data_IF_344493425969
#
_entry.id   IF_344493425969
#
_cell.length_a   1.000
_cell.length_b   1.000
_cell.length_c   1.000
_cell.angle_alpha   90.00
_cell.angle_beta   90.00
_cell.angle_gamma   90.00
#
_symmetry.space_group_name_H-M   'P 1'
#
loop_
_entity.id
_entity.type
_entity.pdbx_description
1 polymer ?
#
# COMPACT_ATOMS: atom_id res chain seq x y z
N UNK A 1 15.84 -31.85 -2.06
CA UNK A 1 17.02 -30.82 -1.54
C UNK A 1 16.14 -29.56 -1.07
N UNK A 2 16.93 -29.03 0.15
CA UNK A 2 16.38 -27.68 0.58
C UNK A 2 16.27 -26.45 -0.61
N UNK A 3 16.76 -26.39 -1.85
CA UNK A 3 16.79 -25.13 -2.65
C UNK A 3 15.55 -25.62 -3.43
N UNK A 4 14.92 -26.97 -3.39
CA UNK A 4 13.93 -27.30 -4.72
C UNK A 4 12.35 -26.71 -3.86
N UNK A 5 12.09 -26.99 -2.40
CA UNK A 5 11.96 -26.11 -1.05
C UNK A 5 11.12 -25.20 -1.02
N UNK A 6 12.48 -24.42 -1.45
CA UNK A 6 12.04 -22.74 -1.37
C UNK A 6 12.24 -22.70 -2.70
N UNK A 7 12.20 -22.84 -3.71
CA UNK A 7 11.91 -22.70 -5.33
C UNK A 7 10.42 -23.01 -5.60
N UNK A 8 9.87 -24.21 -4.83
CA UNK A 8 7.86 -24.16 -5.32
C UNK A 8 7.28 -23.39 -4.23
N UNK A 9 7.90 -22.72 -2.96
CA UNK A 9 7.52 -21.96 -2.14
C UNK A 9 7.63 -20.16 -2.69
N UNK A 10 8.60 -19.99 -3.90
CA UNK A 10 8.65 -18.87 -4.10
C UNK A 10 7.66 -18.58 -5.18
N UNK A 11 7.50 -19.86 -6.19
CA UNK A 11 6.28 -20.05 -7.27
C UNK A 11 5.01 -19.65 -6.73
N UNK A 12 5.19 -20.31 -5.25
CA UNK A 12 3.63 -20.15 -4.76
C UNK A 12 3.18 -19.07 -3.88
N UNK A 13 4.42 -18.28 -3.89
CA UNK A 13 3.95 -16.99 -3.62
C UNK A 13 3.78 -15.73 -4.36
N UNK A 14 4.48 -15.96 -5.25
CA UNK A 14 4.69 -15.49 -6.62
C UNK A 14 3.34 -15.49 -7.09
N UNK A 15 2.66 -16.95 -7.72
CA UNK A 15 1.32 -16.99 -8.33
C UNK A 15 0.16 -16.28 -7.34
N UNK A 16 0.50 -15.67 -6.05
CA UNK A 16 -0.46 -14.88 -5.92
C UNK A 16 -1.09 -13.48 -5.99
N UNK A 17 -2.10 -12.97 -5.87
CA UNK A 17 -2.09 -11.58 -6.35
C UNK A 17 -1.72 -10.85 -5.60
N UNK A 18 -0.64 -9.44 -6.21
CA UNK A 18 -0.19 -8.97 -5.51
C UNK A 18 -1.12 -7.89 -4.40
N UNK A 19 -0.44 -7.07 -3.24
CA UNK A 19 -1.65 -6.47 -2.59
C UNK A 19 -1.90 -5.23 -3.55
N UNK A 20 -1.03 -4.22 -4.39
CA UNK A 20 -1.29 -3.31 -5.48
C UNK A 20 -2.69 -3.37 -6.23
N UNK A 21 -2.37 -4.91 -6.98
CA UNK A 21 -3.49 -4.93 -7.72
C UNK A 21 -5.12 -5.19 -6.74
N UNK A 22 -5.05 -5.90 -5.88
CA UNK A 22 -6.01 -6.01 -4.57
C UNK A 22 -6.68 -4.79 -4.37
N UNK A 23 -5.69 -3.95 -3.62
CA UNK A 23 -6.08 -2.58 -3.39
C UNK A 23 -6.98 -1.77 -4.10
N UNK A 24 -6.01 -1.98 -5.10
CA UNK A 24 -6.81 -1.01 -6.61
C UNK A 24 -8.18 -1.54 -7.08
N UNK A 25 -7.86 -3.07 -7.05
CA UNK A 25 -9.31 -3.42 -7.87
C UNK A 25 -10.74 -3.30 -6.81
N UNK A 26 -10.27 -3.23 -4.99
CA UNK A 26 -10.81 -2.81 -4.08
C UNK A 26 -11.43 -1.56 -4.00
N UNK A 27 -10.92 -0.64 -4.56
CA UNK A 27 -10.79 0.74 -4.40
C UNK A 27 -11.65 1.40 -5.78
N UNK A 28 -11.27 1.07 -6.94
CA UNK A 28 -11.97 1.65 -7.89
C UNK A 28 -13.04 1.33 -7.89
N UNK A 29 -14.20 0.72 -7.51
CA UNK A 29 -15.49 0.91 -7.97
C UNK A 29 -16.27 1.72 -6.84
N UNK A 30 -15.06 2.39 -6.13
CA UNK A 30 -15.68 3.38 -4.69
C UNK A 30 -15.16 4.58 -4.75
N UNK A 31 -14.40 4.87 -6.18
CA UNK A 31 -14.36 6.12 -6.47
C UNK A 31 -15.25 6.37 -7.12
N UNK A 32 -16.00 7.91 -6.78
CA UNK A 32 -16.87 8.70 -7.95
C UNK A 32 -15.79 9.21 -8.82
N UNK A 33 -16.62 10.20 -9.95
CA UNK A 33 -15.82 10.59 -10.78
C UNK A 33 -15.36 12.02 -10.34
N UNK A 34 -14.13 12.02 -10.22
CA UNK A 34 -13.44 13.11 -9.53
C UNK A 34 -13.09 13.18 -8.33
N UNK A 35 -13.56 11.98 -7.83
CA UNK A 35 -12.87 11.61 -6.40
C UNK A 35 -11.51 12.26 -5.90
N UNK A 36 -11.04 12.78 -4.54
CA UNK A 36 -9.54 13.05 -4.31
C UNK A 36 -9.04 12.22 -3.62
N UNK A 37 -7.74 11.49 -3.92
CA UNK A 37 -7.05 10.92 -3.56
C UNK A 37 -5.61 11.06 -3.27
N UNK A 38 -5.01 10.62 -2.38
CA UNK A 38 -3.33 10.67 -2.16
C UNK A 38 -3.22 9.51 -1.84
N UNK A 39 -2.10 8.58 -2.64
CA UNK A 39 -1.45 7.79 -2.63
C UNK A 39 0.11 7.90 -1.78
N UNK A 40 0.53 7.41 -0.80
CA UNK A 40 1.75 7.26 -0.50
C UNK A 40 2.84 6.58 -1.21
N UNK A 41 2.56 6.03 -1.88
CA UNK A 41 2.96 5.30 -2.58
C UNK A 41 3.79 5.84 -3.18
N UNK A 42 5.44 5.23 -3.57
CA UNK A 42 6.24 5.68 -4.68
C UNK A 42 6.20 5.38 -6.21
N UNK A 43 7.06 5.59 -6.86
CA UNK A 43 7.30 5.22 -7.85
C UNK A 43 7.22 4.09 -8.48
N UNK A 44 7.13 2.76 -7.29
CA UNK A 44 6.82 1.23 -7.67
C UNK A 44 5.78 0.86 -6.71
N UNK A 45 5.28 1.84 -6.01
CA UNK A 45 4.22 0.89 -5.09
C UNK A 45 2.93 1.64 -5.45
N UNK A 46 2.93 2.89 -6.09
CA UNK A 46 1.50 3.08 -6.39
C UNK A 46 0.40 2.44 -6.81
N UNK A 47 -0.79 2.39 -6.52
CA UNK A 47 -2.10 2.01 -7.19
C UNK A 47 -2.08 2.09 -8.12
N UNK A 48 -2.34 1.40 -9.35
CA UNK A 48 -2.64 1.37 -10.66
C UNK A 48 -4.56 1.19 -10.17
N UNK A 49 -4.60 2.49 -10.82
CA UNK A 49 -6.08 3.30 -10.79
C UNK A 49 -6.48 3.46 -12.21
N UNK A 50 -6.17 2.91 -13.18
CA UNK A 50 -6.06 3.61 -14.59
C UNK A 50 -7.61 3.74 -15.13
N UNK A 51 -8.48 3.19 -14.53
CA UNK A 51 -9.64 2.59 -14.81
C UNK A 51 -10.72 3.97 -13.82
N UNK A 52 -10.22 5.00 -13.15
CA UNK A 52 -10.76 5.88 -12.41
C UNK A 52 -10.13 7.43 -12.33
N UNK A 53 -11.00 8.21 -12.92
CA UNK A 53 -10.89 9.46 -12.68
C UNK A 53 -10.75 9.80 -11.09
N UNK A 54 -9.24 10.05 -10.73
CA UNK A 54 -9.13 10.68 -9.72
C UNK A 54 -7.76 12.14 -9.87
N UNK A 55 -8.67 13.13 -8.71
CA UNK A 55 -7.85 14.38 -8.56
C UNK A 55 -7.15 14.32 -7.60
N UNK A 56 -5.78 14.51 -7.80
CA UNK A 56 -4.59 14.75 -6.49
C UNK A 56 -4.26 15.81 -6.26
N UNK A 57 -4.85 16.06 -5.02
CA UNK A 57 -4.50 16.86 -4.56
C UNK A 57 -3.20 17.47 -4.09
N UNK A 58 -2.62 18.89 -4.10
CA UNK A 58 -1.55 19.20 -4.41
C UNK A 58 -0.77 18.48 -2.73
N UNK A 59 0.24 18.50 -2.79
CA UNK A 59 1.30 17.59 -1.92
C UNK A 59 2.68 18.56 -1.49
N UNK A 60 3.20 18.55 -0.35
CA UNK A 60 4.46 19.15 -0.46
C UNK A 60 5.40 17.54 -0.05
N UNK A 61 6.49 16.99 -1.12
CA UNK A 61 7.15 16.27 -0.72
C UNK A 61 7.81 16.77 0.33
N UNK A 62 8.68 17.23 0.87
CA UNK A 62 9.69 18.03 1.10
C UNK A 62 9.53 18.03 2.76
N UNK A 63 8.03 18.60 3.12
CA UNK A 63 7.32 18.72 4.44
C UNK A 63 6.29 17.44 5.02
N UNK A 64 5.90 16.63 3.76
CA UNK A 64 5.03 15.48 3.73
C UNK A 64 3.82 16.24 4.00
N UNK A 65 3.51 17.08 3.84
CA UNK A 65 1.60 17.66 4.34
C UNK A 65 1.05 17.63 2.86
N UNK A 66 -0.56 17.61 3.34
CA UNK A 66 -1.40 18.03 2.69
C UNK A 66 -1.89 19.57 2.58
N UNK A 67 -2.06 20.63 2.06
CA UNK A 67 -2.53 21.85 2.70
C UNK A 67 -3.71 21.45 3.28
N UNK A 68 -4.36 22.67 3.79
CA UNK A 68 -5.78 22.57 4.86
C UNK A 68 -6.55 23.33 4.26
N UNK A 69 -7.60 22.64 4.10
CA UNK A 69 -8.87 22.55 3.23
C UNK A 69 -9.37 21.93 1.69
N UNK A 70 -7.78 21.34 1.45
CA UNK A 70 -7.32 20.53 0.09
C UNK A 70 -7.10 18.82 0.65
N UNK A 71 -7.84 18.39 1.95
CA UNK A 71 -7.28 16.98 2.26
C UNK A 71 -7.93 15.99 1.48
N UNK A 72 -7.36 15.14 0.86
CA UNK A 72 -8.03 13.92 -0.12
C UNK A 72 -9.28 13.52 0.39
N UNK A 73 -10.20 13.21 -0.05
CA UNK A 73 -11.59 12.20 -0.01
C UNK A 73 -10.75 10.71 0.47
N UNK A 74 -9.56 10.40 0.12
CA UNK A 74 -9.58 8.97 0.29
C UNK A 74 -7.48 9.27 0.50
N UNK A 75 -7.28 8.24 1.58
CA UNK A 75 -5.83 7.72 1.94
C UNK A 75 -5.35 6.51 1.59
N UNK A 76 -3.94 6.24 0.27
CA UNK A 76 -3.89 5.30 0.73
C UNK A 76 -2.34 5.31 1.44
N UNK A 77 -2.30 4.26 2.34
CA UNK A 77 -0.77 4.13 2.98
C UNK A 77 -0.21 2.98 2.98
N UNK A 78 0.82 3.11 2.17
CA UNK A 78 2.17 1.57 1.92
C UNK A 78 3.12 1.36 3.55
N UNK A 79 3.28 0.25 3.76
CA UNK A 79 4.24 -0.22 4.50
C UNK A 79 4.86 -1.38 4.41
N UNK A 80 6.23 -1.53 4.66
CA UNK A 80 7.13 -2.87 4.16
C UNK A 80 8.39 -2.77 4.84
N UNK A 81 9.30 -3.48 5.19
CA UNK A 81 10.51 -4.12 5.77
C UNK A 81 11.35 -3.28 4.55
N UNK A 82 11.05 -2.92 3.04
CA UNK A 82 12.07 -2.45 2.28
C UNK A 82 11.65 -1.10 2.14
N UNK A 83 11.70 -0.33 3.15
CA UNK A 83 11.27 1.46 3.93
C UNK A 83 11.60 2.08 2.25
N UNK A 84 12.65 1.83 2.03
CA UNK A 84 13.03 2.19 0.45
C UNK A 84 11.98 2.60 -0.59
N UNK A 85 11.51 1.48 -0.76
CA UNK A 85 10.05 1.28 -1.55
C UNK A 85 8.87 1.48 -0.69
N UNK A 86 8.57 1.50 0.03
CA UNK A 86 7.14 1.54 0.47
C UNK A 86 7.42 1.74 2.38
N UNK A 87 7.29 3.07 2.21
CA UNK A 87 7.34 3.80 3.97
C UNK A 87 5.84 4.76 4.01
N UNK A 88 5.26 4.85 4.77
CA UNK A 88 4.22 6.17 5.33
C UNK A 88 4.82 6.98 6.04
N UNK A 89 5.32 8.33 5.58
CA UNK A 89 5.87 9.48 6.62
C UNK A 89 4.86 9.87 7.50
N UNK A 90 5.51 9.58 9.21
CA UNK A 90 5.18 9.89 10.39
C UNK A 90 3.88 10.98 10.41
N UNK A 91 3.95 12.38 9.52
CA UNK A 91 3.11 13.19 9.55
C UNK A 91 1.55 12.70 8.56
N UNK A 92 1.69 11.45 7.44
CA UNK A 92 0.48 11.24 6.73
C UNK A 92 -0.05 10.42 7.85
N UNK A 93 0.63 9.38 8.53
CA UNK A 93 0.18 8.15 9.53
C UNK A 93 -0.75 9.27 10.92
N UNK A 94 -0.10 10.45 11.23
CA UNK A 94 -0.91 11.19 11.95
C UNK A 94 -1.99 11.31 11.69
N UNK A 95 -1.79 12.35 10.29
CA UNK A 95 -3.33 12.73 9.49
C UNK A 95 -4.21 12.12 9.90
N UNK A 96 -4.18 10.47 9.02
CA UNK A 96 -4.82 9.16 8.74
C UNK A 96 -5.31 8.68 10.15
N UNK A 97 -4.82 8.98 11.15
CA UNK A 97 -5.09 8.72 12.51
C UNK A 97 -6.33 9.50 13.45
N UNK A 98 -5.81 11.06 12.98
CA UNK A 98 -6.38 12.42 13.31
C UNK A 98 -7.92 12.25 12.23
N UNK A 99 -7.86 11.94 11.43
CA UNK A 99 -8.81 12.63 10.00
C UNK A 99 -9.44 11.95 9.51
N UNK A 100 -8.98 10.64 9.52
CA UNK A 100 -9.18 8.97 8.20
C UNK A 100 -9.79 7.82 9.54
N UNK A 101 -10.93 6.80 8.94
CA UNK A 101 -11.15 6.15 9.20
C UNK A 101 -10.16 4.49 8.45
N UNK A 102 -9.68 3.88 8.50
CA UNK A 102 -9.28 2.73 8.13
C UNK A 102 -10.58 1.57 7.32
N UNK A 103 -10.66 1.81 6.04
CA UNK A 103 -12.12 0.90 5.40
C UNK A 103 -11.35 -0.24 4.71
N UNK A 104 -10.07 -0.28 4.48
CA UNK A 104 -9.65 -1.72 4.37
C UNK A 104 -8.20 -1.35 4.16
N UNK A 105 -7.83 -2.98 4.17
CA UNK A 105 -6.40 -3.29 4.55
C UNK A 105 -5.58 -4.59 4.15
N UNK A 106 -4.72 -4.90 2.90
CA UNK A 106 -4.53 -5.98 2.77
C UNK A 106 -3.04 -6.14 3.14
N UNK A 107 -2.81 -7.37 3.48
CA UNK A 107 -1.50 -7.66 4.32
C UNK A 107 -0.19 -8.01 3.05
N UNK A 108 0.54 -7.98 2.79
CA UNK A 108 1.65 -8.44 2.07
C UNK A 108 2.47 -9.50 3.18
N UNK A 109 2.52 -8.93 4.28
CA UNK A 109 3.27 -9.93 5.39
C UNK A 109 2.43 -10.12 6.42
N UNK A 110 2.67 -11.01 7.41
CA UNK A 110 2.33 -11.57 9.17
C UNK A 110 3.09 -10.63 10.25
N UNK A 111 2.41 -10.50 11.26
CA UNK A 111 3.31 -10.03 12.31
C UNK A 111 4.27 -11.40 12.61
N UNK A 112 5.56 -11.02 12.49
CA UNK A 112 6.88 -12.36 12.81
C UNK A 112 7.76 -11.43 12.38
N UNK A 113 8.78 -13.11 12.08
CA UNK A 113 10.06 -12.74 11.71
C UNK A 113 10.31 -12.24 10.52
N UNK A 114 11.38 -11.18 9.92
CA UNK A 114 11.08 -10.45 8.63
C UNK A 114 12.38 -11.87 7.93
N UNK A 115 11.50 -11.72 6.68
CA UNK A 115 11.93 -12.24 5.39
C UNK A 115 13.82 -11.81 5.33
N UNK A 116 14.22 -12.60 4.78
CA UNK A 116 15.75 -11.95 3.88
C UNK A 116 15.08 -11.25 2.45
N UNK A 117 15.24 -10.34 2.20
CA UNK A 117 15.32 -9.91 1.19
C UNK A 117 16.35 -9.18 0.11
N UNK A 118 15.93 -9.03 -1.20
CA UNK A 118 16.74 -8.32 -2.23
C UNK A 118 16.40 -6.70 -1.73
N UNK A 119 17.38 -6.20 -1.38
CA UNK A 119 16.91 -4.58 -1.03
C UNK A 119 16.24 -3.99 -2.81
N UNK A 120 17.15 -4.43 -3.91
CA UNK A 120 16.56 -4.25 -4.78
C UNK A 120 15.24 -4.53 -5.52
N UNK A 121 14.06 -5.27 -4.93
CA UNK A 121 12.93 -6.09 -5.15
C UNK A 121 12.12 -5.63 -4.83
N UNK A 122 11.30 -4.86 -5.95
CA UNK A 122 9.68 -4.40 -6.23
C UNK A 122 8.50 -5.29 -5.77
N UNK A 123 9.20 -6.83 -5.68
CA UNK A 123 7.99 -7.39 -5.89
C UNK A 123 7.61 -7.91 -4.45
N UNK A 124 8.53 -7.36 -3.83
CA UNK A 124 8.59 -7.40 -1.65
C UNK A 124 8.58 -9.00 -1.32
N UNK A 125 9.46 -10.14 -2.55
CA UNK A 125 9.12 -11.07 -2.11
C UNK A 125 10.83 -11.79 -1.85
N UNK A 126 10.82 -11.88 -0.42
CA UNK A 126 12.18 -12.86 0.03
C UNK A 126 12.83 -13.70 -1.00
N UNK A 127 13.42 -14.17 -0.85
CA UNK A 127 14.60 -15.15 -1.06
C UNK A 127 14.39 -16.29 -0.22
N UNK A 128 14.36 -15.81 1.13
CA UNK A 128 14.39 -16.98 2.40
C UNK A 128 13.43 -16.12 3.63
N UNK A 129 13.04 -17.39 4.53
CA UNK A 129 12.48 -17.30 5.96
C UNK A 129 10.65 -16.37 4.91
N UNK A 130 10.63 -17.44 4.24
CA UNK A 130 8.94 -17.18 3.79
C UNK A 130 7.46 -17.43 4.47
N UNK A 131 7.97 -17.84 5.93
CA UNK A 131 6.98 -17.98 6.86
C UNK A 131 5.88 -17.20 7.07
N UNK A 132 6.25 -15.75 6.81
CA UNK A 132 5.35 -14.54 7.27
C UNK A 132 5.23 -13.81 5.89
N UNK A 133 5.36 -14.47 5.09
CA UNK A 133 4.59 -13.99 3.88
C UNK A 133 3.49 -14.04 3.91
N UNK A 134 2.51 -13.17 3.00
CA UNK A 134 1.55 -13.75 3.20
C UNK A 134 0.72 -14.14 1.37
N UNK A 135 1.57 -12.48 0.57
CA UNK A 135 1.72 -12.25 -0.69
C UNK A 135 2.25 -11.45 -1.21
N UNK A 136 2.49 -11.31 -2.59
CA UNK A 136 3.73 -10.57 -3.03
C UNK A 136 3.15 -8.48 -2.92
N UNK A 137 3.88 -7.87 -2.46
CA UNK A 137 3.63 -6.39 -2.35
C UNK A 137 3.82 -5.64 -0.70
N UNK A 138 3.76 -4.72 -0.66
CA UNK A 138 4.01 -4.22 0.45
C UNK A 138 2.26 -4.19 1.52
N UNK A 139 1.79 -4.17 2.72
CA UNK A 139 1.14 -4.03 2.93
C UNK A 139 0.09 -2.38 3.17
N UNK A 140 -0.79 -2.68 2.42
CA UNK A 140 -1.75 -1.54 1.78
C UNK A 140 -2.77 -1.17 3.04
N UNK A 141 -2.92 0.22 3.65
CA UNK A 141 -4.43 0.24 4.08
C UNK A 141 -5.03 1.65 3.59
N UNK A 142 -5.90 1.43 3.01
CA UNK A 142 -7.03 2.44 2.43
C UNK A 142 -7.98 3.26 3.69
N UNK A 143 -8.07 4.79 3.70
CA UNK A 143 -8.82 5.11 4.63
C UNK A 143 -9.70 6.17 4.12
N UNK A 144 -10.42 6.76 4.29
CA UNK A 144 -11.82 7.45 3.92
C UNK A 144 -12.01 8.75 5.00
N UNK A 145 -12.01 9.66 4.51
CA UNK A 145 -12.42 10.67 5.30
C UNK A 145 -13.18 10.94 6.68
N UNK A 146 -13.05 11.39 7.79
CA UNK A 146 -14.15 10.87 8.45
C UNK A 146 -15.33 12.00 8.32
N UNK A 147 -15.01 12.80 8.15
CA UNK A 147 -16.12 13.89 7.78
C UNK A 147 -17.47 13.39 6.39
N UNK A 148 -17.00 12.26 5.72
CA UNK A 148 -17.66 12.12 4.98
C UNK A 148 -18.34 10.70 5.22
N UNK A 149 -19.41 10.27 4.01
CA UNK A 149 -20.33 9.36 4.23
C UNK A 149 -19.07 7.96 4.21
N UNK A 150 -19.75 6.81 4.33
CA UNK A 150 -18.92 5.40 4.85
C UNK A 150 -19.53 4.64 2.91
N UNK A 151 -17.91 4.16 2.39
CA UNK A 151 -18.80 3.94 1.30
C UNK A 151 -19.72 2.25 1.71
#
# INVERSE_FOLDING_TARGET
GPGLVYSIWFDVLLARTDTRVLAGEWLTPRLADGATLHDSGGPYTRLDLWRSRVVRPPYDPDRHVLPDGQLPEWLVLHSSVLDYYAVTPPTLANLARERYVPVYRVQGRRRGRAGVYDLQDAFFLPFSHFQDIVRPGPTITIHRRKDLPMP
#
